data_IF_149382991676
#
_entry.id   IF_149382991676
#
_cell.length_a   1.000
_cell.length_b   1.000
_cell.length_c   1.000
_cell.angle_alpha   90.00
_cell.angle_beta   90.00
_cell.angle_gamma   90.00
#
_symmetry.space_group_name_H-M   'P 1'
#
loop_
_entity.id
_entity.type
_entity.pdbx_description
1 polymer ?
#
# COMPACT_ATOMS: atom_id res chain seq x y z
N UNK A 1 -7.63 -18.82 1.63
CA UNK A 1 -8.83 -17.80 1.72
C UNK A 1 -7.90 -16.74 2.66
N UNK A 2 -7.55 -15.21 2.06
CA UNK A 2 -7.37 -14.50 2.52
C UNK A 2 -8.28 -12.88 2.65
N UNK A 3 -8.87 -12.57 3.68
CA UNK A 3 -9.61 -11.90 3.95
C UNK A 3 -8.71 -10.39 5.02
N UNK A 4 -8.86 -9.23 4.04
CA UNK A 4 -8.54 -8.07 5.12
C UNK A 4 -9.55 -6.75 4.86
N UNK A 5 -9.25 -6.02 5.98
CA UNK A 5 -9.44 -4.84 5.75
C UNK A 5 -8.82 -3.75 6.09
N UNK A 6 -9.43 -2.91 5.05
CA UNK A 6 -8.12 -1.71 4.80
C UNK A 6 -7.93 -0.42 6.15
N UNK A 7 -8.80 -0.97 7.41
CA UNK A 7 -8.87 -0.01 8.44
C UNK A 7 -7.55 -0.90 9.63
N UNK A 8 -7.94 -1.90 9.12
CA UNK A 8 -6.48 -2.61 10.04
C UNK A 8 -5.37 -2.59 9.67
N UNK A 9 -4.86 -2.67 8.48
CA UNK A 9 -3.76 -2.20 7.59
C UNK A 9 -2.87 -1.28 8.36
N UNK A 10 -2.73 -0.28 8.80
CA UNK A 10 -1.82 0.52 9.38
C UNK A 10 -1.82 -0.22 10.63
N UNK A 11 -2.35 -1.02 11.65
CA UNK A 11 -2.08 -1.26 13.19
C UNK A 11 -1.19 -2.64 13.00
N UNK A 12 -1.43 -3.26 11.79
CA UNK A 12 -0.50 -4.48 11.15
C UNK A 12 0.90 -4.10 10.28
N UNK A 13 0.95 -3.15 10.64
CA UNK A 13 2.63 -2.39 10.27
C UNK A 13 2.62 -2.30 8.93
N UNK A 14 1.72 -2.27 8.12
CA UNK A 14 1.60 -2.55 6.57
C UNK A 14 1.51 -1.04 6.07
N UNK A 15 1.44 -0.43 6.40
CA UNK A 15 1.71 1.07 6.03
C UNK A 15 3.08 1.48 5.74
N UNK A 16 3.53 2.13 4.31
CA UNK A 16 4.26 3.05 4.19
C UNK A 16 3.87 4.54 3.75
N UNK A 17 4.24 5.44 4.33
CA UNK A 17 4.34 6.97 4.69
C UNK A 17 5.34 7.69 3.79
N UNK A 18 5.32 8.32 2.76
CA UNK A 18 6.43 9.01 2.90
C UNK A 18 5.71 10.43 2.74
N UNK A 19 6.70 11.48 1.86
CA UNK A 19 6.15 13.04 1.86
C UNK A 19 5.39 13.15 0.85
N UNK A 20 5.05 12.32 -0.06
CA UNK A 20 4.05 12.74 -1.71
C UNK A 20 2.88 11.57 -1.44
N UNK A 21 2.90 10.52 -0.75
CA UNK A 21 1.63 9.30 -0.88
C UNK A 21 2.15 8.66 0.65
N UNK A 22 1.13 7.89 0.49
CA UNK A 22 0.95 6.67 1.50
C UNK A 22 0.73 5.26 1.05
N UNK A 23 1.02 4.25 1.14
CA UNK A 23 0.58 3.01 0.35
C UNK A 23 0.05 2.01 1.73
N UNK A 24 -0.85 1.44 1.31
CA UNK A 24 -1.61 0.79 2.84
C UNK A 24 -1.52 -0.99 1.72
N UNK A 25 -0.65 -1.62 2.65
CA UNK A 25 -0.13 -2.40 1.32
C UNK A 25 -0.91 -3.91 1.66
N UNK A 26 -1.99 -4.20 0.94
CA UNK A 26 -2.68 -5.38 1.22
C UNK A 26 -2.44 -6.79 1.00
N UNK A 27 -1.73 -7.06 -0.35
CA UNK A 27 -0.70 -8.41 -0.77
C UNK A 27 0.45 -7.72 -0.95
N UNK A 28 1.55 -8.58 0.11
CA UNK A 28 3.03 -8.72 -0.29
C UNK A 28 3.15 -9.90 -0.50
N UNK A 29 4.45 -10.10 -0.56
CA UNK A 29 5.23 -11.34 -1.03
C UNK A 29 5.13 -12.21 -0.31
N UNK A 30 4.88 -12.01 1.10
CA UNK A 30 4.79 -13.67 2.10
C UNK A 30 3.10 -13.88 2.05
N UNK A 31 2.09 -13.02 1.31
CA UNK A 31 1.09 -13.61 0.84
C UNK A 31 0.97 -14.71 -0.46
N UNK A 32 2.40 -14.81 -1.03
CA UNK A 32 2.22 -15.62 -1.92
C UNK A 32 1.65 -15.52 -3.47
N UNK A 33 1.11 -14.55 -3.35
CA UNK A 33 -0.31 -14.53 -4.75
C UNK A 33 0.64 -14.12 -6.02
N UNK A 34 2.17 -14.24 -6.11
CA UNK A 34 2.88 -13.92 -7.34
C UNK A 34 2.49 -12.54 -7.60
N UNK A 35 1.60 -11.69 -6.95
CA UNK A 35 2.21 -9.97 -7.21
C UNK A 35 1.60 -9.66 -6.29
N UNK A 36 1.54 -8.19 -5.98
CA UNK A 36 1.41 -7.10 -4.84
C UNK A 36 0.12 -6.17 -5.18
N UNK A 37 -0.61 -5.95 -4.19
CA UNK A 37 -1.65 -5.45 -4.34
C UNK A 37 -1.47 -4.26 -3.23
N UNK A 38 -1.81 -2.78 -3.39
CA UNK A 38 -1.77 -1.63 -2.68
C UNK A 38 -2.71 -0.81 -2.90
N UNK A 39 -3.33 -0.20 -2.23
CA UNK A 39 -4.02 1.60 -1.82
C UNK A 39 -3.55 2.01 -1.39
N UNK A 40 -2.86 2.66 -2.17
CA UNK A 40 -1.86 4.26 -2.58
C UNK A 40 -2.59 5.22 -2.57
N UNK A 41 -3.10 6.21 -1.49
CA UNK A 41 -3.32 7.84 -1.56
C UNK A 41 -2.04 8.67 -1.78
N UNK A 42 -2.31 9.48 -2.91
CA UNK A 42 -1.26 11.00 -3.65
C UNK A 42 -1.77 12.02 -2.82
N UNK A 43 -1.20 12.04 -1.91
CA UNK A 43 -1.83 13.97 -1.70
C UNK A 43 -1.33 14.96 -2.50
N UNK A 44 -2.74 15.83 -2.74
CA UNK A 44 -2.64 16.79 -3.37
C UNK A 44 -1.41 17.61 -3.75
N UNK A 45 -1.85 18.07 -4.63
CA UNK A 45 -0.52 19.00 -5.22
C UNK A 45 1.08 18.37 -5.10
N UNK A 46 0.97 16.54 -4.75
CA UNK A 46 2.77 16.65 -5.26
C UNK A 46 2.79 16.03 -6.47
N UNK A 47 3.80 15.99 -6.80
CA UNK A 47 4.31 15.28 -7.91
C UNK A 47 5.41 14.33 -7.39
N UNK A 48 4.96 12.94 -8.33
CA UNK A 48 5.73 11.35 -8.20
C UNK A 48 5.87 10.95 -9.59
N UNK A 49 7.83 11.47 -9.82
CA UNK A 49 8.07 10.51 -11.05
C UNK A 49 7.67 9.16 -11.11
N UNK A 50 7.55 8.51 -12.21
CA UNK A 50 7.35 7.07 -11.92
C UNK A 50 7.41 6.19 -13.40
N UNK A 51 8.43 5.03 -12.94
CA UNK A 51 8.83 4.45 -13.94
C UNK A 51 7.74 3.46 -14.34
N UNK A 52 7.55 2.87 -15.95
CA UNK A 52 6.35 2.02 -16.05
C UNK A 52 7.34 1.07 -16.77
#
# INVERSE_FOLDING_TARGET
MIIKKLSEVEKEGRLVDTSNWYSRRLLLKKDSMGFSLHDTIIRAGTETEMWY
#
